data_IF_161401298045
#
_entry.id   IF_161401298045
#
_cell.length_a   1.000
_cell.length_b   1.000
_cell.length_c   1.000
_cell.angle_alpha   90.00
_cell.angle_beta   90.00
_cell.angle_gamma   90.00
#
_symmetry.space_group_name_H-M   'P 1'
#
loop_
_entity.id
_entity.type
_entity.pdbx_description
1 polymer ?
#
# COMPACT_ATOMS: atom_id res chain seq x y z
N UNK A 1 1.72 30.06 -1.08
CA UNK A 1 1.12 28.46 -1.37
C UNK A 1 -0.30 28.68 -2.04
N UNK A 2 -0.35 28.40 -3.86
CA UNK A 2 -1.67 28.20 -4.30
C UNK A 2 -2.32 26.96 -4.25
N UNK A 3 -3.83 26.73 -3.30
CA UNK A 3 -4.19 25.81 -3.22
C UNK A 3 -5.54 25.17 -4.06
N UNK A 4 -5.29 25.66 -5.17
CA UNK A 4 -6.47 25.88 -6.75
C UNK A 4 -6.68 24.66 -7.65
N UNK A 5 -5.30 24.03 -7.23
CA UNK A 5 -5.70 22.46 -8.39
C UNK A 5 -5.13 21.11 -7.51
N UNK A 6 -5.87 19.89 -7.80
CA UNK A 6 -5.31 18.59 -7.14
C UNK A 6 -3.82 18.25 -7.87
N UNK A 7 -3.13 18.09 -7.23
CA UNK A 7 -1.53 17.79 -7.74
C UNK A 7 -2.04 16.42 -8.67
N UNK A 8 -2.18 16.54 -9.98
CA UNK A 8 -2.06 15.26 -10.59
C UNK A 8 -0.51 14.99 -10.65
N UNK A 9 -0.61 13.74 -10.61
CA UNK A 9 1.01 12.79 -10.24
C UNK A 9 0.62 11.95 -11.54
N UNK A 10 1.92 11.85 -12.17
CA UNK A 10 2.18 11.32 -13.28
C UNK A 10 2.26 9.82 -12.93
N UNK A 11 2.21 8.88 -14.28
CA UNK A 11 2.60 7.73 -13.77
C UNK A 11 4.15 6.96 -14.25
N UNK A 12 4.68 6.38 -13.44
CA UNK A 12 5.87 6.02 -13.49
C UNK A 12 6.13 5.18 -14.63
N UNK A 13 7.46 5.43 -15.32
CA UNK A 13 7.64 4.56 -16.63
C UNK A 13 7.98 3.11 -16.41
N UNK A 14 9.18 3.42 -14.89
CA UNK A 14 9.90 1.95 -14.65
C UNK A 14 8.30 0.63 -14.03
N UNK A 15 7.57 0.66 -14.07
CA UNK A 15 6.61 0.20 -13.83
C UNK A 15 6.03 -0.56 -14.90
N UNK A 16 5.89 -1.85 -15.02
CA UNK A 16 5.14 -3.15 -15.50
C UNK A 16 3.73 -3.12 -16.06
N UNK A 17 3.36 -2.74 -14.65
CA UNK A 17 1.57 -3.04 -15.13
C UNK A 17 0.97 -1.87 -13.95
N UNK A 18 0.09 -1.42 -14.36
CA UNK A 18 -0.93 -0.24 -14.13
C UNK A 18 -2.21 -0.44 -13.73
N UNK A 19 -2.87 -0.52 -12.33
CA UNK A 19 -4.36 -0.96 -11.91
C UNK A 19 -4.61 0.74 -11.67
N UNK A 20 -5.65 0.90 -12.34
CA UNK A 20 -6.22 2.34 -11.75
C UNK A 20 -7.61 2.37 -11.09
N UNK A 21 -7.89 2.29 -9.78
CA UNK A 21 -9.19 2.97 -9.10
C UNK A 21 -9.71 3.58 -9.21
N UNK A 22 -11.13 3.94 -9.80
CA UNK A 22 -12.08 4.90 -9.66
C UNK A 22 -13.20 4.53 -8.73
N UNK A 23 -12.99 5.85 -7.98
CA UNK A 23 -14.58 5.87 -6.98
C UNK A 23 -15.27 7.26 -7.67
N UNK A 24 -14.79 8.13 -8.78
CA UNK A 24 -15.67 9.01 -8.96
C UNK A 24 -15.37 10.64 -8.31
N UNK A 25 -14.37 10.22 -7.60
CA UNK A 25 -13.95 11.69 -7.34
C UNK A 25 -12.72 12.20 -8.33
N UNK A 26 -11.92 14.10 -8.23
CA UNK A 26 -11.06 13.79 -8.55
C UNK A 26 -10.09 14.93 -7.83
N UNK A 27 -8.80 14.12 -7.63
CA UNK A 27 -7.50 14.72 -6.70
C UNK A 27 -7.65 14.52 -5.12
N UNK A 28 -8.76 13.23 -4.60
CA UNK A 28 -8.51 12.47 -3.50
C UNK A 28 -7.76 11.32 -3.73
N UNK A 29 -6.70 11.37 -2.79
CA UNK A 29 -5.60 10.44 -2.48
C UNK A 29 -6.30 9.32 -1.62
N UNK A 30 -5.64 7.81 -1.44
CA UNK A 30 -6.01 6.48 -0.52
C UNK A 30 -7.92 6.05 -0.71
N UNK A 31 -8.31 6.76 -2.09
CA UNK A 31 -9.38 5.69 -2.69
C UNK A 31 -9.03 4.10 -2.73
N UNK A 32 -7.78 4.09 -3.21
CA UNK A 32 -7.19 2.54 -3.96
C UNK A 32 -6.86 2.26 -2.61
N UNK A 33 -6.55 2.50 -1.12
CA UNK A 33 -6.66 1.96 -0.13
C UNK A 33 -7.44 0.24 0.10
N UNK A 34 -8.77 0.33 0.30
CA UNK A 34 -8.96 -0.73 -0.07
C UNK A 34 -8.59 -1.42 -1.09
N UNK A 35 -9.16 -1.31 -1.86
CA UNK A 35 -8.84 -2.48 -2.90
C UNK A 35 -7.43 -2.81 -2.99
N UNK A 36 -6.41 -2.31 -2.74
CA UNK A 36 -5.20 -3.12 -2.55
C UNK A 36 -5.00 -3.85 -1.55
N UNK A 37 -5.58 -3.31 -0.44
CA UNK A 37 -5.60 -4.15 0.91
C UNK A 37 -6.58 -5.62 0.97
N UNK A 38 -7.87 -5.74 -0.26
CA UNK A 38 -8.52 -7.07 -0.57
C UNK A 38 -7.54 -7.45 -1.44
N UNK A 39 -6.79 -6.85 -2.48
CA UNK A 39 -6.45 -7.63 -3.75
C UNK A 39 -5.24 -8.37 -3.29
N UNK A 40 -4.55 -7.88 -1.93
CA UNK A 40 -3.66 -8.19 -1.18
C UNK A 40 -3.55 -9.89 -0.61
N UNK A 41 -5.17 -9.50 0.64
CA UNK A 41 -5.59 -10.76 0.65
C UNK A 41 -5.92 -11.95 -0.22
N UNK A 42 -6.33 -11.76 -1.39
CA UNK A 42 -6.54 -12.55 -2.56
C UNK A 42 -5.28 -12.92 -3.00
N UNK A 43 -4.47 -12.19 -2.92
CA UNK A 43 -3.10 -13.22 -3.47
C UNK A 43 -2.89 -13.96 -2.23
N UNK A 44 -2.84 -13.34 -1.44
CA UNK A 44 -2.43 -14.32 -0.14
C UNK A 44 -2.94 -15.34 -0.05
N UNK A 45 -4.30 -15.84 -0.11
CA UNK A 45 -5.00 -16.43 -0.46
C UNK A 45 -4.27 -17.91 -1.54
N UNK A 46 -3.71 -17.46 -2.63
CA UNK A 46 -3.96 -17.96 -3.79
C UNK A 46 -2.50 -19.29 -3.29
N UNK A 47 -2.24 -20.20 -3.99
CA UNK A 47 -1.37 -21.70 -3.59
C UNK A 47 0.04 -20.85 -4.67
N UNK A 48 1.28 -21.14 -4.02
CA UNK A 48 2.35 -20.50 -4.71
C UNK A 48 2.52 -21.59 -5.73
N UNK A 49 2.04 -23.22 -5.65
CA UNK A 49 2.21 -24.03 -6.61
C UNK A 49 1.31 -25.03 -6.59
N UNK A 50 -0.24 -25.16 -7.66
CA UNK A 50 -0.83 -26.45 -7.37
C UNK A 50 -1.33 -26.39 -6.39
N UNK A 51 -1.61 -27.69 -6.17
CA UNK A 51 -2.38 -28.67 -5.00
C UNK A 51 -1.38 -28.60 -3.52
N UNK A 52 -0.63 -27.54 -3.65
CA UNK A 52 0.34 -27.76 -2.05
C UNK A 52 -0.51 -26.80 -0.82
N UNK A 53 -0.58 -27.17 0.10
CA UNK A 53 -1.14 -26.42 1.08
C UNK A 53 -0.41 -25.12 1.44
N UNK A 54 0.56 -24.67 0.55
CA UNK A 54 1.25 -23.33 1.37
C UNK A 54 0.86 -22.21 0.08
N UNK A 55 0.36 -21.16 1.17
CA UNK A 55 -0.40 -19.92 0.09
C UNK A 55 1.33 -18.68 -0.03
N UNK A 56 0.84 -18.09 -1.07
CA UNK A 56 1.32 -17.24 -1.32
C UNK A 56 1.73 -15.96 0.44
N UNK A 57 2.97 -15.90 0.56
CA UNK A 57 3.62 -15.09 1.55
C UNK A 57 3.26 -13.96 1.04
N UNK A 58 2.53 -13.03 1.74
CA UNK A 58 2.64 -11.45 1.74
C UNK A 58 3.03 -10.33 2.39
N UNK A 59 4.21 -9.45 2.60
CA UNK A 59 4.61 -8.73 3.68
C UNK A 59 4.60 -7.18 3.30
N UNK A 60 4.47 -6.07 3.87
CA UNK A 60 4.07 -4.51 3.96
C UNK A 60 5.02 -4.36 4.66
N UNK A 61 6.12 -3.68 3.55
CA UNK A 61 7.63 -3.17 3.95
C UNK A 61 6.93 -1.16 3.82
N UNK A 62 7.41 -0.72 5.46
CA UNK A 62 7.18 0.45 5.86
C UNK A 62 8.56 1.28 5.88
N UNK A 63 8.64 2.49 4.85
CA UNK A 63 10.24 2.73 5.18
C UNK A 63 9.95 4.14 5.79
N UNK A 64 8.67 5.09 5.19
CA UNK A 64 8.38 6.44 5.76
C UNK A 64 7.34 6.63 5.22
N UNK A 65 6.20 7.35 6.36
CA UNK A 65 5.16 7.89 6.19
C UNK A 65 4.30 8.95 6.88
N UNK A 66 3.23 9.49 6.16
CA UNK A 66 2.11 10.44 6.63
C UNK A 66 1.07 9.45 7.22
N UNK A 67 0.06 10.68 7.61
CA UNK A 67 -1.40 9.65 7.94
C UNK A 67 -1.64 9.12 7.04
N UNK A 68 -1.71 8.93 5.80
CA UNK A 68 -2.20 7.62 5.03
C UNK A 68 -1.62 6.64 4.80
N UNK A 69 -0.22 6.92 5.15
CA UNK A 69 0.79 5.33 5.40
C UNK A 69 0.07 4.54 6.05
N UNK A 70 -0.19 5.29 7.33
CA UNK A 70 -0.83 4.32 8.77
C UNK A 70 -2.08 4.05 8.23
N UNK A 71 -3.24 4.61 7.66
CA UNK A 71 -4.27 4.43 6.79
C UNK A 71 -4.54 2.79 6.07
N UNK A 72 -3.04 3.29 5.34
CA UNK A 72 -2.47 2.18 4.48
C UNK A 72 -2.23 0.52 5.03
N UNK A 73 -1.49 0.57 6.33
CA UNK A 73 -0.88 -0.27 6.99
C UNK A 73 -2.47 -0.74 8.11
N UNK A 74 -2.75 0.10 8.15
CA UNK A 74 -4.04 -0.69 9.20
C UNK A 74 -4.59 -1.46 8.27
N UNK A 75 -5.12 -1.12 7.13
CA UNK A 75 -6.22 -1.71 6.58
C UNK A 75 -5.40 -3.43 5.53
N UNK A 76 -4.06 -3.10 5.64
CA UNK A 76 -3.24 -4.28 5.10
C UNK A 76 -3.33 -4.85 6.37
N UNK A 77 -3.14 -4.44 7.69
CA UNK A 77 -2.89 -5.21 9.05
C UNK A 77 -4.08 -6.01 9.35
N UNK A 78 -5.48 -6.14 8.52
CA UNK A 78 -6.49 -6.94 8.94
C UNK A 78 -6.22 -8.34 8.07
N UNK A 79 -5.40 -8.19 7.48
CA UNK A 79 -5.43 -9.70 6.42
C UNK A 79 -4.41 -9.83 6.27
N UNK A 80 -2.91 -9.06 6.32
CA UNK A 80 -1.29 -9.19 6.26
C UNK A 80 -1.41 -9.89 7.77
N UNK A 81 -0.20 -11.14 7.69
CA UNK A 81 0.16 -11.56 8.77
C UNK A 81 1.24 -10.86 9.60
N UNK A 82 1.91 -10.17 8.38
CA UNK A 82 3.07 -9.18 9.20
C UNK A 82 3.26 -7.87 8.25
N UNK A 83 3.88 -6.78 9.15
CA UNK A 83 3.79 -5.61 8.58
C UNK A 83 5.68 -5.21 9.46
N UNK A 84 6.80 -4.68 8.61
CA UNK A 84 7.83 -4.58 8.77
C UNK A 84 7.88 -2.54 9.01
N UNK A 85 8.15 -2.20 9.67
CA UNK A 85 8.48 -0.61 9.61
C UNK A 85 9.98 -0.25 9.82
N UNK A 86 10.35 0.21 9.25
CA UNK A 86 11.80 0.65 10.14
C UNK A 86 11.61 2.22 10.16
N UNK A 87 12.26 2.17 11.49
CA UNK A 87 12.25 3.29 12.77
C UNK A 87 13.62 4.06 12.27
N UNK A 88 13.74 5.03 11.69
CA UNK A 88 14.86 5.80 11.61
C UNK A 88 15.16 6.49 13.45
N UNK A 89 15.90 5.78 13.94
CA UNK A 89 15.93 6.64 15.46
C UNK A 89 16.95 7.97 15.15
N UNK A 90 16.36 9.00 15.25
CA UNK A 90 16.63 10.46 15.67
C UNK A 90 17.34 10.58 16.88
N UNK A 91 18.82 10.45 16.79
CA UNK A 91 19.95 10.42 17.60
C UNK A 91 19.66 11.18 18.85
N UNK A 92 18.75 10.89 19.51
CA UNK A 92 19.07 12.09 21.22
C UNK A 92 20.61 11.91 21.11
N UNK A 93 21.06 13.45 20.99
CA UNK A 93 22.41 13.54 21.59
C UNK A 93 22.62 14.89 21.20
N UNK A 94 22.70 15.88 22.21
CA UNK A 94 22.65 17.41 21.94
C UNK A 94 21.75 18.62 21.88
#
# INVERSE_FOLDING_TARGET
MDTKNPKEVLLDPNHTHFILVDDGTVGSFGVEIKFRAKMEKEISEQKVYGNTNVSVPVVCVVVEGGPNTIFTVFEASIFLAKVIASAHELNRQN
#
